data_IF_867835053486
#
_entry.id   IF_867835053486
#
_cell.length_a   1.000
_cell.length_b   1.000
_cell.length_c   1.000
_cell.angle_alpha   90.00
_cell.angle_beta   90.00
_cell.angle_gamma   90.00
#
_symmetry.space_group_name_H-M   'P 1'
#
loop_
_entity.id
_entity.type
_entity.pdbx_description
1 polymer ?
#
# COMPACT_ATOMS: atom_id res chain seq x y z
N UNK A 1 -12.47 -0.52 -24.86
CA UNK A 1 -12.59 1.11 -24.01
C UNK A 1 -12.64 2.24 -25.32
N UNK A 2 -13.82 2.81 -24.99
CA UNK A 2 -13.97 3.55 -26.20
C UNK A 2 -14.09 5.35 -25.55
N UNK A 3 -14.20 6.01 -25.97
CA UNK A 3 -14.27 7.84 -25.25
C UNK A 3 -15.44 7.53 -24.35
N UNK A 4 -16.50 7.70 -24.73
CA UNK A 4 -17.84 7.68 -24.21
C UNK A 4 -17.85 6.70 -22.83
N UNK A 5 -17.20 5.61 -22.88
CA UNK A 5 -17.29 4.77 -21.49
C UNK A 5 -15.81 4.94 -20.58
N UNK A 6 -15.32 5.68 -21.54
CA UNK A 6 -14.38 6.13 -20.67
C UNK A 6 -14.52 7.23 -19.62
N UNK A 7 -14.91 8.58 -20.47
CA UNK A 7 -16.10 9.72 -20.18
C UNK A 7 -16.49 9.53 -18.50
N UNK A 8 -17.53 8.68 -19.10
CA UNK A 8 -18.31 7.74 -18.03
C UNK A 8 -17.92 7.56 -16.72
N UNK A 9 -16.28 6.77 -16.62
CA UNK A 9 -15.86 6.29 -15.88
C UNK A 9 -15.52 7.96 -14.77
N UNK A 10 -14.71 8.61 -15.64
CA UNK A 10 -14.07 9.31 -14.98
C UNK A 10 -15.34 10.59 -14.37
N UNK A 11 -15.87 10.38 -14.65
CA UNK A 11 -17.54 11.06 -14.39
C UNK A 11 -18.15 10.62 -12.72
N UNK A 12 -18.19 9.20 -12.90
CA UNK A 12 -18.34 8.31 -12.03
C UNK A 12 -17.31 8.18 -10.60
N UNK A 13 -16.50 8.53 -11.36
CA UNK A 13 -15.03 8.65 -10.63
C UNK A 13 -15.01 10.16 -9.62
N UNK A 14 -14.88 10.71 -10.43
CA UNK A 14 -15.33 12.26 -9.13
C UNK A 14 -16.39 12.35 -8.44
N UNK A 15 -17.49 11.64 -8.65
CA UNK A 15 -19.11 11.49 -7.79
C UNK A 15 -18.74 10.69 -6.60
N UNK A 16 -18.09 9.63 -6.50
CA UNK A 16 -17.87 8.74 -5.55
C UNK A 16 -16.44 8.42 -5.07
N UNK A 17 -15.45 9.14 -5.51
CA UNK A 17 -14.13 8.89 -4.98
C UNK A 17 -13.38 10.08 -4.42
N UNK A 18 -14.05 11.35 -4.95
CA UNK A 18 -13.10 12.28 -5.01
C UNK A 18 -14.32 13.27 -4.22
N UNK A 19 -15.14 13.04 -3.85
CA UNK A 19 -16.51 14.30 -3.47
C UNK A 19 -15.69 15.45 -2.76
N UNK A 20 -15.00 14.98 -1.79
CA UNK A 20 -14.10 15.75 -1.03
C UNK A 20 -13.00 16.94 -1.28
N UNK A 21 -12.41 16.07 -2.88
CA UNK A 21 -11.00 16.72 -3.03
C UNK A 21 -11.24 17.60 -4.08
N UNK A 22 -11.16 18.82 -3.94
CA UNK A 22 -11.66 19.76 -5.18
C UNK A 22 -10.51 20.17 -5.99
N UNK A 23 -9.87 19.61 -6.29
CA UNK A 23 -8.99 19.35 -7.35
C UNK A 23 -9.06 18.02 -8.45
N UNK A 24 -9.03 17.16 -7.83
CA UNK A 24 -9.14 15.91 -8.49
C UNK A 24 -10.70 15.26 -8.69
N UNK A 25 -11.88 16.19 -8.13
CA UNK A 25 -13.08 16.21 -8.40
C UNK A 25 -13.59 17.02 -9.64
N UNK A 26 -12.37 18.42 -9.99
CA UNK A 26 -12.50 19.14 -10.78
C UNK A 26 -12.17 18.56 -12.23
N UNK A 27 -10.64 18.13 -12.02
CA UNK A 27 -10.11 17.44 -12.61
C UNK A 27 -10.53 16.37 -13.59
N UNK A 28 -11.07 15.54 -12.97
CA UNK A 28 -11.51 14.62 -13.23
C UNK A 28 -13.23 14.87 -14.20
N UNK A 29 -13.70 15.66 -13.98
CA UNK A 29 -15.20 16.66 -14.54
C UNK A 29 -14.97 16.99 -15.80
N UNK A 30 -13.87 17.54 -15.85
CA UNK A 30 -13.06 18.51 -17.15
C UNK A 30 -12.76 17.58 -18.02
N UNK A 31 -11.86 16.71 -17.50
CA UNK A 31 -11.08 15.18 -18.37
C UNK A 31 -12.01 14.38 -19.09
N UNK A 32 -13.13 14.57 -18.32
CA UNK A 32 -14.66 13.60 -19.38
C UNK A 32 -14.69 14.16 -20.30
N UNK A 33 -14.61 15.70 -20.50
CA UNK A 33 -14.88 16.25 -21.79
C UNK A 33 -13.62 16.72 -22.86
N UNK A 34 -12.64 16.38 -22.43
CA UNK A 34 -11.20 16.60 -22.73
C UNK A 34 -10.89 15.06 -23.91
N UNK A 35 -11.28 15.10 -25.36
CA UNK A 35 -10.94 14.28 -26.24
C UNK A 35 -9.53 14.10 -26.02
N UNK A 36 -8.25 15.18 -26.10
CA UNK A 36 -7.26 15.07 -26.35
C UNK A 36 -6.25 14.53 -25.16
N UNK A 37 -7.16 14.01 -23.53
CA UNK A 37 -6.35 13.90 -22.73
C UNK A 37 -7.11 12.42 -22.51
N UNK A 38 -8.30 11.80 -22.93
CA UNK A 38 -8.83 11.00 -23.11
C UNK A 38 -7.92 9.70 -24.28
N UNK A 39 -7.33 10.54 -25.18
CA UNK A 39 -6.62 9.52 -26.02
C UNK A 39 -5.34 9.44 -25.42
N UNK A 40 -4.80 10.58 -24.71
CA UNK A 40 -3.84 10.02 -24.11
C UNK A 40 -3.83 8.71 -23.10
N UNK A 41 -5.23 8.40 -22.31
CA UNK A 41 -5.05 7.80 -21.26
C UNK A 41 -5.40 6.65 -21.81
N UNK A 42 -6.08 6.45 -23.52
CA UNK A 42 -6.28 5.04 -24.24
C UNK A 42 -4.55 4.88 -24.66
N UNK A 43 -3.96 5.05 -24.56
CA UNK A 43 -2.16 4.88 -24.54
C UNK A 43 -1.99 3.63 -23.49
N UNK A 44 -2.42 3.54 -22.64
CA UNK A 44 -1.53 3.07 -21.30
C UNK A 44 -1.88 1.77 -21.59
N UNK A 45 -1.28 1.07 -20.50
CA UNK A 45 -1.21 -0.96 -20.99
C UNK A 45 -2.61 -1.29 -20.85
N UNK A 46 -3.63 -2.27 -21.29
CA UNK A 46 -4.21 -2.93 -21.32
C UNK A 46 -5.00 -3.20 -19.26
N UNK A 47 -6.13 -2.99 -19.25
CA UNK A 47 -6.38 -2.88 -17.78
C UNK A 47 -6.29 -1.55 -16.87
N UNK A 48 -5.52 -0.45 -17.52
CA UNK A 48 -5.08 0.85 -17.06
C UNK A 48 -5.78 2.02 -17.19
N UNK A 49 -6.46 1.88 -18.09
CA UNK A 49 -7.45 2.94 -18.75
C UNK A 49 -8.50 3.02 -17.41
N UNK A 50 -7.58 3.87 -16.79
CA UNK A 50 -7.99 4.54 -15.29
C UNK A 50 -8.21 5.94 -14.84
N UNK A 51 -9.01 6.60 -14.54
CA UNK A 51 -8.74 8.29 -13.77
C UNK A 51 -7.14 7.89 -13.17
N UNK A 52 -7.50 7.18 -11.88
CA UNK A 52 -6.43 7.17 -11.57
C UNK A 52 -4.63 7.26 -12.10
N UNK A 53 -4.67 6.75 -13.21
CA UNK A 53 -3.24 6.52 -13.45
C UNK A 53 -3.30 8.16 -14.35
N UNK A 54 -4.01 8.36 -14.67
CA UNK A 54 -3.89 9.81 -15.16
C UNK A 54 -3.23 11.02 -14.17
N UNK A 55 -4.71 11.41 -13.21
CA UNK A 55 -4.01 11.78 -11.83
C UNK A 55 -3.22 11.87 -11.11
N UNK A 56 -2.07 9.98 -10.95
CA UNK A 56 -0.98 10.09 -10.56
C UNK A 56 -0.03 10.45 -11.31
N UNK A 57 0.04 10.51 -12.84
CA UNK A 57 0.70 10.75 -13.89
C UNK A 57 1.26 12.23 -13.85
N UNK A 58 -0.10 13.01 -13.71
CA UNK A 58 0.09 14.33 -13.67
C UNK A 58 0.45 15.33 -12.01
N UNK A 59 0.54 14.35 -10.91
CA UNK A 59 1.02 14.51 -10.08
C UNK A 59 1.95 14.43 -9.74
N UNK A 60 3.06 13.09 -10.66
CA UNK A 60 4.51 12.90 -10.61
C UNK A 60 5.13 14.26 -11.53
N UNK A 61 4.30 14.78 -11.96
CA UNK A 61 4.86 16.08 -13.04
C UNK A 61 4.91 17.07 -12.72
N UNK A 62 3.94 17.45 -11.88
CA UNK A 62 4.06 18.66 -10.39
C UNK A 62 5.53 18.00 -9.60
N UNK A 63 5.51 16.91 -8.90
CA UNK A 63 6.46 17.04 -8.31
C UNK A 63 7.66 16.77 -8.69
N UNK A 64 7.62 16.39 -9.70
CA UNK A 64 9.35 16.89 -10.65
C UNK A 64 9.05 18.15 -10.92
N UNK A 65 8.32 18.60 -11.44
CA UNK A 65 8.30 20.24 -11.63
C UNK A 65 7.52 21.30 -10.93
N UNK A 66 7.93 21.44 -10.09
CA UNK A 66 6.80 22.16 -9.10
C UNK A 66 6.64 23.83 -9.25
N UNK A 67 7.75 24.47 -9.84
CA UNK A 67 7.89 25.85 -10.77
C UNK A 67 6.86 25.98 -12.04
N UNK A 68 6.39 24.91 -12.65
CA UNK A 68 5.41 25.22 -13.49
C UNK A 68 3.68 25.22 -12.88
N UNK A 69 3.29 26.08 -13.88
CA UNK A 69 1.64 26.20 -14.12
C UNK A 69 0.88 25.13 -12.86
N UNK A 70 0.35 24.25 -13.43
CA UNK A 70 0.30 23.04 -13.26
C UNK A 70 0.24 23.09 -11.36
N UNK A 71 1.39 22.93 -10.58
CA UNK A 71 1.74 22.72 -9.39
C UNK A 71 1.21 23.84 -8.87
N UNK A 72 0.66 24.90 -9.23
CA UNK A 72 0.00 26.12 -8.01
C UNK A 72 -1.27 25.33 -7.77
N UNK A 73 -1.93 23.93 -7.96
CA UNK A 73 -3.09 23.69 -7.88
C UNK A 73 -2.86 22.42 -6.64
N UNK A 74 -2.03 21.91 -6.84
CA UNK A 74 -1.48 20.90 -5.89
C UNK A 74 -0.37 21.30 -4.48
N UNK A 75 -1.47 21.09 -3.51
CA UNK A 75 -1.10 21.39 -1.85
C UNK A 75 0.42 20.83 -1.48
N UNK A 76 0.60 19.58 -2.60
CA UNK A 76 1.82 18.68 -1.87
C UNK A 76 3.23 19.82 -2.46
N UNK A 77 2.95 20.30 -3.09
CA UNK A 77 3.96 21.61 -3.41
C UNK A 77 3.61 23.13 -3.28
N UNK A 78 2.83 23.09 -2.25
CA UNK A 78 2.31 24.92 -1.42
C UNK A 78 1.26 24.85 -2.61
N UNK A 79 0.67 24.57 -3.73
CA UNK A 79 -0.61 25.10 -4.36
C UNK A 79 -1.89 25.02 -3.74
N UNK A 80 -3.05 25.79 -3.88
CA UNK A 80 -4.17 26.09 -3.82
C UNK A 80 -5.30 25.26 -4.96
N UNK A 81 -5.68 24.04 -4.02
CA UNK A 81 -6.98 23.30 -4.78
C UNK A 81 -8.35 23.88 -5.24
N UNK A 82 -8.21 24.99 -4.57
CA UNK A 82 -9.76 25.70 -4.42
C UNK A 82 -9.57 26.57 -5.76
N UNK A 83 -8.28 26.97 -6.27
CA UNK A 83 -7.83 28.40 -6.61
C UNK A 83 -9.14 28.47 -7.85
N UNK A 84 -8.58 29.94 -8.65
CA UNK A 84 -9.31 30.22 -9.31
C UNK A 84 -8.43 30.32 -11.11
N UNK A 85 -9.02 29.68 -12.35
CA UNK A 85 -8.27 29.98 -13.16
C UNK A 85 -8.70 28.87 -14.14
N UNK A 86 -8.24 28.25 -15.46
CA UNK A 86 -8.31 27.04 -16.68
C UNK A 86 -7.30 26.27 -15.81
N UNK A 87 -7.74 25.14 -15.59
CA UNK A 87 -6.96 24.17 -14.86
C UNK A 87 -6.51 23.41 -16.07
N UNK A 88 -7.45 23.08 -17.13
CA UNK A 88 -7.37 22.32 -18.35
C UNK A 88 -6.12 23.35 -19.48
N UNK A 89 -6.01 24.29 -19.52
CA UNK A 89 -4.63 25.04 -20.35
C UNK A 89 -3.47 25.10 -19.44
N UNK A 90 -3.45 24.95 -18.11
CA UNK A 90 -2.28 24.36 -17.20
C UNK A 90 -2.05 23.18 -17.08
N UNK A 91 -3.11 21.82 -17.13
CA UNK A 91 -2.35 20.22 -17.44
C UNK A 91 -2.28 20.00 -18.90
N UNK A 92 -2.59 21.23 -20.30
CA UNK A 92 -2.01 20.75 -21.29
C UNK A 92 -0.58 21.43 -21.56
N UNK A 93 -0.36 22.81 -20.78
CA UNK A 93 0.66 23.18 -20.68
C UNK A 93 2.00 22.19 -20.29
N UNK A 94 1.21 21.90 -19.37
CA UNK A 94 2.81 20.75 -18.15
C UNK A 94 2.86 19.65 -19.44
N UNK A 95 1.43 18.50 -19.80
CA UNK A 95 1.73 17.73 -20.90
C UNK A 95 2.62 18.18 -22.07
N UNK A 96 2.38 19.21 -22.81
CA UNK A 96 3.37 19.87 -23.62
C UNK A 96 4.36 19.58 -23.63
N UNK A 97 4.90 20.51 -21.76
CA UNK A 97 6.50 21.23 -21.38
C UNK A 97 7.04 19.41 -21.30
N UNK A 98 6.20 18.37 -21.42
CA UNK A 98 6.69 16.91 -20.54
C UNK A 98 6.40 15.87 -21.29
N UNK A 99 6.25 15.64 -22.64
CA UNK A 99 5.27 14.84 -23.43
C UNK A 99 5.54 13.46 -23.40
N UNK A 100 7.40 13.01 -22.95
CA UNK A 100 7.87 11.57 -23.46
C UNK A 100 7.61 11.38 -21.43
N UNK A 101 7.63 11.83 -20.61
CA UNK A 101 7.60 11.45 -19.08
C UNK A 101 6.30 11.33 -18.86
N UNK A 102 5.43 11.70 -19.64
CA UNK A 102 3.79 11.36 -19.32
C UNK A 102 2.89 9.97 -20.52
N UNK A 103 4.00 10.14 -21.10
CA UNK A 103 3.65 9.37 -21.91
C UNK A 103 4.33 7.50 -21.56
N UNK A 104 5.43 8.00 -20.47
CA UNK A 104 6.32 7.11 -20.47
C UNK A 104 5.65 6.05 -19.48
N UNK A 105 4.69 7.04 -18.28
CA UNK A 105 4.15 6.75 -16.93
C UNK A 105 2.80 6.17 -17.54
N UNK A 106 1.86 6.20 -18.33
CA UNK A 106 0.78 6.06 -19.03
C UNK A 106 1.09 4.50 -19.66
N UNK A 107 2.25 4.30 -20.36
CA UNK A 107 2.39 3.22 -20.86
C UNK A 107 3.03 1.68 -19.95
N UNK A 108 4.03 2.37 -18.69
CA UNK A 108 4.77 1.87 -18.16
C UNK A 108 4.55 1.19 -16.51
N UNK A 109 3.89 2.41 -16.04
CA UNK A 109 3.13 2.27 -14.56
C UNK A 109 1.86 1.67 -14.35
N UNK A 110 1.95 1.33 -12.94
CA UNK A 110 0.52 0.72 -12.43
C UNK A 110 0.38 1.62 -10.82
N UNK A 111 -0.75 2.37 -10.72
CA UNK A 111 -1.08 3.06 -9.52
C UNK A 111 -0.96 1.97 -8.19
N UNK A 112 -0.30 2.53 -7.16
CA UNK A 112 -0.27 2.18 -5.89
C UNK A 112 -1.08 2.56 -4.66
N UNK A 113 -1.64 1.67 -4.07
CA UNK A 113 -2.70 2.04 -2.98
C UNK A 113 -1.79 2.91 -1.73
N UNK A 114 -0.99 2.43 -1.81
CA UNK A 114 0.41 3.18 -0.67
C UNK A 114 -0.16 3.43 0.71
N UNK A 115 -1.36 2.81 1.22
CA UNK A 115 -1.66 2.97 2.59
C UNK A 115 -1.08 2.01 3.87
N UNK A 116 -0.45 2.70 4.43
CA UNK A 116 0.27 2.30 5.60
C UNK A 116 -0.60 1.97 7.03
N UNK A 117 -1.76 2.79 6.81
CA UNK A 117 -2.19 3.06 8.01
C UNK A 117 -3.15 1.64 7.80
N UNK A 118 -3.45 0.47 7.11
CA UNK A 118 -3.94 -0.51 7.28
C UNK A 118 -3.24 -1.39 7.91
N UNK A 119 -2.03 -1.47 8.47
CA UNK A 119 -1.60 -2.32 9.42
C UNK A 119 -2.24 -2.07 10.48
N UNK A 120 -2.66 -0.96 11.21
CA UNK A 120 -3.14 -0.93 12.37
C UNK A 120 -4.12 -2.19 12.43
N UNK A 121 -4.44 -2.59 11.47
CA UNK A 121 -5.54 -3.86 11.93
C UNK A 121 -4.86 -5.08 12.41
N UNK A 122 -3.25 -5.56 11.82
CA UNK A 122 -2.68 -6.25 12.21
C UNK A 122 -2.21 -6.92 13.72
N UNK A 123 -1.81 -5.76 14.42
CA UNK A 123 -2.02 -6.75 15.84
C UNK A 123 -3.20 -7.10 16.33
N UNK A 124 -4.73 -6.73 16.20
CA UNK A 124 -5.49 -6.55 16.71
C UNK A 124 -6.37 -8.62 15.68
N UNK A 125 -5.53 -8.26 14.89
CA UNK A 125 -5.74 -10.00 13.67
C UNK A 125 -4.62 -11.05 14.44
N UNK A 126 -4.07 -10.64 14.72
CA UNK A 126 -2.65 -11.66 15.62
C UNK A 126 -3.04 -11.97 16.86
N UNK A 127 -3.84 -10.79 17.29
CA UNK A 127 -4.51 -11.25 18.88
C UNK A 127 -5.28 -12.15 18.73
N UNK A 128 -6.46 -12.08 17.93
CA UNK A 128 -7.36 -12.59 17.21
C UNK A 128 -7.09 -14.35 17.53
N UNK A 129 -5.78 -14.18 16.48
CA UNK A 129 -5.29 -15.67 16.56
C UNK A 129 -4.60 -16.49 17.20
N UNK A 130 -4.28 -15.70 18.67
CA UNK A 130 -4.21 -16.19 20.09
C UNK A 130 -5.19 -16.66 20.51
N UNK A 131 -6.66 -16.38 20.35
CA UNK A 131 -7.63 -17.05 20.64
C UNK A 131 -8.67 -18.00 20.07
N UNK A 132 -7.73 -18.64 19.10
CA UNK A 132 -8.38 -19.32 18.14
C UNK A 132 -7.28 -20.96 18.51
N UNK A 133 -6.25 -20.68 18.43
CA UNK A 133 -5.35 -20.89 19.33
C UNK A 133 -5.50 -20.99 20.92
N UNK A 134 -6.47 -21.64 21.25
CA UNK A 134 -7.33 -22.46 22.75
C UNK A 134 -6.09 -22.91 23.68
N UNK A 135 -5.54 -21.80 24.38
CA UNK A 135 -4.86 -22.28 26.28
C UNK A 135 -3.83 -21.48 26.68
N UNK A 136 -3.51 -21.08 27.52
CA UNK A 136 -2.69 -20.14 28.40
C UNK A 136 -1.15 -20.83 27.53
N UNK A 137 -0.93 -22.12 27.66
CA UNK A 137 0.32 -22.56 27.38
C UNK A 137 0.30 -22.58 25.87
N UNK A 138 -0.57 -22.68 24.83
CA UNK A 138 -0.67 -22.25 23.44
C UNK A 138 -0.29 -20.73 23.13
N UNK A 139 -0.34 -20.14 24.24
CA UNK A 139 -0.63 -18.34 23.85
C UNK A 139 0.92 -18.33 24.21
N UNK A 140 1.65 -18.72 25.30
CA UNK A 140 3.27 -18.90 25.63
C UNK A 140 3.62 -19.25 24.50
N UNK A 141 3.77 -20.14 23.89
CA UNK A 141 4.07 -20.77 23.02
C UNK A 141 4.13 -20.29 21.22
N UNK A 142 3.16 -19.57 21.01
CA UNK A 142 3.19 -18.41 20.17
C UNK A 142 4.34 -17.79 20.41
N UNK A 143 4.46 -16.85 21.60
CA UNK A 143 5.35 -16.18 21.54
C UNK A 143 6.89 -16.80 21.87
N UNK A 144 7.05 -17.94 22.34
CA UNK A 144 8.22 -18.64 21.76
C UNK A 144 8.88 -18.84 20.47
N UNK A 145 7.82 -19.21 20.08
CA UNK A 145 8.13 -19.28 18.72
C UNK A 145 7.83 -18.54 17.42
N UNK A 146 7.43 -17.18 18.15
CA UNK A 146 7.90 -16.04 16.92
C UNK A 146 6.58 -16.32 15.83
N UNK A 147 6.47 -15.03 15.25
CA UNK A 147 5.72 -15.01 13.95
C UNK A 147 6.67 -15.18 12.34
N UNK A 148 6.80 -15.73 11.58
CA UNK A 148 7.19 -15.80 10.16
C UNK A 148 6.17 -14.37 9.37
N UNK A 149 6.43 -13.03 9.39
CA UNK A 149 5.35 -13.21 8.61
C UNK A 149 5.99 -12.53 7.13
N UNK A 150 4.63 -13.38 6.14
CA UNK A 150 4.83 -13.32 4.52
C UNK A 150 3.71 -12.18 3.98
N UNK A 151 3.83 -11.08 3.20
CA UNK A 151 3.18 -10.32 2.96
C UNK A 151 2.81 -10.53 0.92
N UNK A 152 1.64 -11.19 0.57
CA UNK A 152 1.49 -11.02 -0.35
C UNK A 152 1.01 -9.57 -1.59
N UNK A 153 1.65 -9.08 -2.43
CA UNK A 153 1.49 -7.99 -2.99
C UNK A 153 1.99 -6.70 -2.10
N UNK A 154 3.46 -7.26 -1.81
CA UNK A 154 4.23 -6.32 -0.91
C UNK A 154 4.58 -5.32 -1.19
N UNK A 155 4.58 -4.77 -2.70
CA UNK A 155 4.88 -3.40 -3.72
C UNK A 155 6.37 -2.95 -2.68
N UNK A 156 6.47 -1.91 -1.98
CA UNK A 156 7.60 -1.60 -1.48
C UNK A 156 8.23 -1.79 -0.06
N UNK A 157 7.22 -2.84 0.52
CA UNK A 157 7.19 -3.75 1.59
C UNK A 157 6.95 -2.58 2.59
N UNK A 158 5.80 -1.21 2.20
CA UNK A 158 5.76 -0.37 3.51
C UNK A 158 4.76 -0.99 5.24
N UNK A 159 4.10 -2.40 4.79
CA UNK A 159 3.46 -2.81 5.66
C UNK A 159 3.82 -3.99 6.28
N UNK A 160 5.07 -4.34 5.97
CA UNK A 160 5.94 -5.12 6.49
C UNK A 160 6.45 -4.94 8.03
N UNK A 161 7.06 -3.71 7.82
CA UNK A 161 7.23 -3.16 9.63
C UNK A 161 6.53 -2.52 10.17
N UNK A 162 5.24 -2.92 10.26
CA UNK A 162 3.85 -2.85 11.06
C UNK A 162 4.10 -2.67 12.81
N UNK A 163 5.15 -3.86 12.94
CA UNK A 163 5.53 -3.56 14.75
C UNK A 163 6.52 -2.79 14.96
N UNK A 164 7.28 -2.21 14.20
CA UNK A 164 8.07 -1.29 14.23
C UNK A 164 6.65 0.42 14.29
N UNK A 165 5.78 0.50 13.75
CA UNK A 165 5.20 1.72 14.09
C UNK A 165 4.35 2.21 14.57
N UNK A 166 4.46 3.29 15.25
CA UNK A 166 3.85 3.89 16.72
C UNK A 166 2.05 3.84 16.40
N UNK A 167 1.61 3.02 16.68
CA UNK A 167 0.25 3.12 16.08
C UNK A 167 -1.10 3.38 17.43
N UNK A 168 -1.97 4.57 17.27
CA UNK A 168 -3.04 4.80 18.35
C UNK A 168 -4.24 4.61 18.22
N UNK A 169 -4.64 4.11 18.80
CA UNK A 169 -5.90 2.98 19.09
C UNK A 169 -7.13 3.99 19.86
N UNK A 170 -7.77 5.13 19.51
CA UNK A 170 -8.54 6.42 20.42
C UNK A 170 -9.70 6.27 21.14
N UNK A 171 -10.28 4.59 20.41
CA UNK A 171 -11.56 4.39 21.06
C UNK A 171 -10.93 3.12 22.27
N UNK A 172 -9.90 3.24 22.14
CA UNK A 172 -8.92 1.94 23.59
C UNK A 172 -8.13 3.09 24.48
N UNK A 173 -8.22 4.17 24.31
CA UNK A 173 -7.28 4.84 24.63
C UNK A 173 -5.67 4.05 24.93
N UNK A 174 -4.92 3.36 23.77
CA UNK A 174 -3.91 2.82 23.83
C UNK A 174 -3.22 3.19 22.61
N UNK A 175 -2.02 3.14 22.95
CA UNK A 175 -0.92 2.89 22.30
C UNK A 175 0.05 2.43 22.53
N UNK A 176 0.58 1.57 20.75
CA UNK A 176 1.59 0.86 21.21
C UNK A 176 2.81 1.07 19.98
N UNK A 177 3.52 -0.02 20.20
CA UNK A 177 4.75 0.21 19.00
C UNK A 177 5.72 0.76 19.73
N UNK A 178 6.77 1.46 19.21
CA UNK A 178 7.99 2.29 19.50
C UNK A 178 7.82 3.50 19.57
N UNK A 179 7.41 4.10 20.77
CA UNK A 179 7.14 5.66 20.99
C UNK A 179 7.99 6.83 19.88
N UNK A 180 9.44 6.73 19.48
CA UNK A 180 10.19 7.24 19.25
C UNK A 180 10.26 6.95 17.48
N UNK A 181 8.86 6.39 17.42
CA UNK A 181 8.72 6.36 16.12
C UNK A 181 8.43 7.18 14.93
N UNK A 182 9.07 7.64 14.26
CA UNK A 182 8.32 8.58 13.16
C UNK A 182 7.36 8.38 12.21
N UNK A 183 6.81 6.41 12.10
CA UNK A 183 5.89 6.39 11.52
C UNK A 183 4.78 6.34 12.38
N UNK A 184 3.98 7.14 12.38
CA UNK A 184 2.61 7.83 13.01
C UNK A 184 1.03 6.81 12.70
N UNK A 185 0.56 5.91 13.31
CA UNK A 185 -0.80 5.36 12.79
C UNK A 185 -1.95 5.82 13.80
N UNK A 186 -2.79 6.20 13.09
CA UNK A 186 -3.99 6.53 13.90
C UNK A 186 -5.16 5.64 13.56
N UNK A 187 -6.11 4.64 14.27
CA UNK A 187 -7.32 3.84 14.23
C UNK A 187 -8.29 4.38 15.29
N UNK A 188 -9.38 4.60 14.65
CA UNK A 188 -10.81 4.37 15.74
C UNK A 188 -10.92 3.00 15.62
N UNK A 189 -11.05 2.48 17.12
CA UNK A 189 -11.56 1.49 17.53
C UNK A 189 -13.04 1.73 17.97
N UNK A 190 -13.95 0.73 17.41
CA UNK A 190 -15.40 0.71 17.90
C UNK A 190 -16.13 -0.79 17.67
N UNK A 191 -17.20 -0.42 18.74
CA UNK A 191 -17.52 -2.27 18.92
C UNK A 191 -17.74 -2.60 20.37
N UNK A 192 -17.09 -4.14 20.66
CA UNK A 192 -16.19 -4.47 21.66
C UNK A 192 -15.34 -4.02 22.22
N UNK A 193 -14.50 -3.18 22.95
CA UNK A 193 -13.51 -2.55 23.03
C UNK A 193 -13.15 -3.25 24.19
N UNK A 194 -13.50 -3.95 24.77
CA UNK A 194 -13.02 -4.98 25.77
C UNK A 194 -12.11 -6.40 24.72
N UNK A 195 -12.98 -7.00 24.26
CA UNK A 195 -12.18 -8.00 23.24
C UNK A 195 -11.35 -7.54 22.31
N UNK A 196 -11.42 -6.45 21.70
CA UNK A 196 -10.75 -5.36 20.93
C UNK A 196 -9.14 -5.43 21.57
N UNK A 197 -8.97 -4.70 22.56
CA UNK A 197 -7.65 -4.35 24.08
C UNK A 197 -7.11 -5.75 24.09
N UNK A 198 -8.30 -6.48 24.60
CA UNK A 198 -7.37 -8.11 24.89
C UNK A 198 -6.03 -8.41 23.71
N UNK A 199 -6.91 -8.55 22.63
CA UNK A 199 -6.30 -8.73 21.25
C UNK A 199 -4.94 -7.72 20.47
N UNK A 200 -5.58 -6.37 20.89
CA UNK A 200 -4.09 -5.55 20.14
C UNK A 200 -3.05 -6.12 21.53
N UNK A 201 -3.50 -5.94 22.75
CA UNK A 201 -2.35 -5.96 23.76
C UNK A 201 -1.33 -7.37 23.70
N UNK A 202 -2.29 -8.78 23.69
CA UNK A 202 -1.68 -10.04 22.85
C UNK A 202 -1.00 -10.01 21.78
N UNK A 203 -1.83 -9.28 20.03
CA UNK A 203 -1.13 -9.20 19.19
C UNK A 203 0.35 -8.14 19.52
N UNK A 204 0.22 -7.35 20.13
CA UNK A 204 1.82 -7.24 20.61
C UNK A 204 2.83 -7.68 21.44
N UNK A 205 2.73 -8.49 21.77
CA UNK A 205 3.33 -9.62 22.22
C UNK A 205 4.28 -10.08 21.63
N UNK A 206 3.32 -11.13 20.27
CA UNK A 206 4.26 -11.62 19.60
C UNK A 206 5.32 -11.03 18.51
N UNK A 207 6.84 -11.60 19.17
CA UNK A 207 7.68 -11.45 18.18
C UNK A 207 7.18 -11.79 16.64
N UNK A 208 7.79 -10.28 15.84
CA UNK A 208 8.06 -10.82 14.14
C UNK A 208 9.36 -11.60 14.26
N UNK A 209 9.52 -13.06 13.99
CA UNK A 209 10.78 -13.63 13.82
C UNK A 209 11.36 -13.07 11.96
N UNK A 210 10.51 -12.87 11.76
CA UNK A 210 11.35 -12.29 9.79
C UNK A 210 10.24 -11.90 9.29
N UNK A 211 10.39 -10.83 8.23
CA UNK A 211 9.53 -9.71 7.18
C UNK A 211 9.59 -10.08 5.75
N UNK A 212 9.40 -11.14 5.17
CA UNK A 212 9.44 -11.36 3.49
C UNK A 212 8.10 -10.71 2.92
N UNK A 213 8.43 -10.09 1.85
CA UNK A 213 7.16 -9.48 0.81
C UNK A 213 7.42 -10.67 -0.70
N UNK A 214 6.36 -10.56 -0.66
CA UNK A 214 6.31 -11.15 -2.54
C UNK A 214 5.52 -9.97 -3.36
N UNK A 215 5.96 -9.59 -4.69
CA UNK A 215 5.70 -8.98 -5.01
C UNK A 215 5.93 -9.17 -6.65
N UNK A 216 5.30 -8.75 -8.00
CA UNK A 216 4.92 -8.87 -8.85
C UNK A 216 6.28 -7.94 -9.27
N UNK A 217 6.43 -6.91 -8.74
CA UNK A 217 6.90 -5.81 -9.07
C UNK A 217 7.40 -5.01 -8.19
N UNK A 218 8.06 -5.80 -7.76
CA UNK A 218 8.67 -4.71 -6.00
C UNK A 218 9.18 -3.14 -6.35
N UNK A 219 8.87 -2.46 -5.71
CA UNK A 219 9.38 -0.99 -5.91
C UNK A 219 10.45 -0.85 -5.10
N UNK A 220 11.39 0.55 -5.87
CA UNK A 220 12.85 0.12 -4.85
C UNK A 220 12.54 1.74 -4.11
N UNK A 221 12.85 1.48 -3.08
CA UNK A 221 12.71 3.06 -1.65
C UNK A 221 14.09 4.00 -2.45
N UNK A 222 14.80 3.68 -2.38
CA UNK A 222 16.03 4.16 -2.67
C UNK A 222 15.82 4.73 -4.51
N UNK A 223 15.63 4.62 -5.71
CA UNK A 223 15.30 4.96 -6.70
C UNK A 223 14.22 5.93 -6.32
N UNK A 224 14.86 7.07 -6.96
CA UNK A 224 14.09 8.53 -6.44
C UNK A 224 12.87 8.69 -7.42
N UNK A 225 12.50 7.62 -8.89
CA UNK A 225 11.68 8.37 -9.89
C UNK A 225 10.74 6.86 -9.25
N UNK A 226 10.81 5.99 -8.63
CA UNK A 226 10.15 5.08 -7.74
C UNK A 226 9.37 5.75 -6.62
N UNK A 227 10.40 6.06 -5.49
CA UNK A 227 9.56 6.46 -4.52
C UNK A 227 8.94 8.11 -4.76
N UNK A 228 9.04 8.71 -5.88
CA UNK A 228 8.37 9.99 -6.53
C UNK A 228 6.58 9.43 -7.08
N UNK A 229 6.86 7.68 -7.86
CA UNK A 229 5.90 7.62 -8.33
C UNK A 229 5.31 6.94 -7.28
N UNK A 230 5.47 6.39 -6.22
CA UNK A 230 4.78 6.04 -5.10
C UNK A 230 3.88 7.36 -4.57
N UNK A 231 4.86 8.22 -4.29
CA UNK A 231 4.08 9.26 -3.50
C UNK A 231 3.11 10.28 -4.28
N UNK A 232 2.85 10.08 -5.22
CA UNK A 232 2.23 10.66 -6.71
C UNK A 232 0.75 9.87 -6.42
N UNK A 233 0.90 8.64 -6.78
CA UNK A 233 -0.22 7.34 -6.31
C UNK A 233 -1.00 8.17 -5.24
N UNK A 234 -0.26 8.83 -4.03
CA UNK A 234 -1.69 9.40 -3.03
C UNK A 234 -2.11 10.63 -3.52
N UNK A 235 -3.25 11.00 -2.78
CA UNK A 235 -3.77 12.34 -3.24
C UNK A 235 -3.41 13.47 -3.14
N UNK A 236 -3.32 14.26 -3.87
CA UNK A 236 -2.70 15.48 -3.01
C UNK A 236 -3.12 16.51 -2.00
N UNK A 237 -4.39 16.11 -1.60
CA UNK A 237 -5.01 16.97 -0.68
C UNK A 237 -4.61 16.19 0.34
N UNK A 238 -4.13 15.04 0.72
CA UNK A 238 -4.54 14.00 1.93
C UNK A 238 -2.88 14.02 2.17
N UNK A 239 -2.76 15.61 2.66
CA UNK A 239 -1.26 15.64 3.53
C UNK A 239 -0.67 15.04 4.55
N UNK A 240 -1.72 14.68 5.37
CA UNK A 240 -0.92 13.43 6.65
C UNK A 240 -1.29 12.22 5.85
N UNK A 241 -1.36 11.72 4.97
CA UNK A 241 -1.05 10.68 4.43
C UNK A 241 0.13 10.50 3.69
N UNK A 242 0.86 11.64 2.88
CA UNK A 242 2.00 12.07 2.43
C UNK A 242 3.20 12.07 3.43
N UNK A 243 3.13 12.46 4.94
CA UNK A 243 3.95 13.03 5.54
C UNK A 243 4.41 11.27 6.28
N UNK A 244 2.67 10.17 6.35
CA UNK A 244 3.52 9.39 6.74
C UNK A 244 3.73 8.52 5.59
N UNK A 245 3.43 8.54 4.70
CA UNK A 245 3.95 8.07 3.78
C UNK A 245 5.73 8.22 3.56
N UNK A 246 5.87 9.36 3.71
CA UNK A 246 7.29 9.75 3.76
C UNK A 246 7.93 8.86 4.63
N UNK A 247 7.72 9.02 5.99
CA UNK A 247 8.23 8.76 7.07
C UNK A 247 8.46 7.21 6.99
N UNK A 248 7.60 6.64 6.53
CA UNK A 248 7.66 5.04 6.13
C UNK A 248 8.42 4.31 5.36
N UNK A 249 8.39 5.01 4.56
CA UNK A 249 9.34 5.07 2.68
C UNK A 249 11.10 5.15 3.45
N UNK A 250 11.41 6.13 4.56
CA UNK A 250 12.42 6.44 4.98
C UNK A 250 12.70 5.07 5.53
N UNK A 251 11.67 4.70 6.99
CA UNK A 251 12.16 3.52 7.78
C UNK A 251 11.97 2.10 6.57
N UNK A 252 11.57 1.85 5.82
CA UNK A 252 11.64 0.54 5.09
C UNK A 252 12.66 0.44 4.29
N UNK A 253 13.14 1.90 3.44
CA UNK A 253 14.38 1.69 3.02
C UNK A 253 15.55 1.30 3.67
N UNK A 254 15.45 1.96 5.23
CA UNK A 254 16.51 1.59 5.96
C UNK A 254 16.43 0.11 6.09
N UNK A 255 15.53 -0.53 6.79
CA UNK A 255 15.37 -2.18 6.86
C UNK A 255 15.88 -2.57 6.06
N UNK A 256 15.11 -2.68 4.34
CA UNK A 256 15.74 -3.49 3.53
C UNK A 256 17.50 -3.41 3.00
N UNK A 257 17.85 -2.04 3.42
CA UNK A 257 19.36 -2.18 3.67
C UNK A 257 20.05 -3.04 4.34
N UNK A 258 19.59 -2.85 5.35
CA UNK A 258 19.67 -3.89 6.84
C UNK A 258 19.66 -5.13 6.26
N UNK A 259 18.86 -5.90 5.53
CA UNK A 259 18.72 -6.90 5.35
C UNK A 259 17.48 -7.17 6.22
N UNK A 260 16.79 -6.44 6.76
CA UNK A 260 15.65 -6.90 7.78
C UNK A 260 14.26 -7.61 7.04
N UNK A 261 14.41 -6.86 5.91
CA UNK A 261 13.17 -7.03 5.13
C UNK A 261 13.60 -7.16 3.99
N UNK A 262 13.21 -8.50 3.12
CA UNK A 262 13.36 -9.03 2.04
C UNK A 262 11.83 -8.33 1.36
N UNK A 263 11.99 -8.30 -0.39
CA UNK A 263 11.02 -8.81 -0.73
C UNK A 263 11.34 -9.27 -2.50
N UNK A 264 10.67 -11.00 -2.50
CA UNK A 264 11.01 -11.51 -3.34
C UNK A 264 10.10 -11.22 -4.32
N UNK A 265 10.38 -11.21 -6.00
CA UNK A 265 9.97 -10.93 -6.94
C UNK A 265 9.33 -11.97 -7.89
N UNK A 266 7.61 -12.59 -7.46
CA UNK A 266 6.81 -12.85 -8.35
C UNK A 266 5.44 -12.88 -8.75
N UNK A 267 5.15 -13.72 -9.25
CA UNK A 267 3.83 -13.73 -10.02
C UNK A 267 2.79 -14.42 -8.80
N UNK A 268 2.54 -13.61 -7.61
CA UNK A 268 1.86 -14.21 -7.04
C UNK A 268 1.67 -15.44 -6.38
N UNK A 269 2.05 -16.55 -6.52
CA UNK A 269 1.85 -17.97 -6.05
C UNK A 269 2.38 -18.54 -6.68
N UNK A 270 3.64 -18.52 -7.49
CA UNK A 270 4.52 -19.76 -8.18
C UNK A 270 5.79 -19.90 -7.03
N UNK A 271 5.98 -18.79 -6.35
CA UNK A 271 6.98 -18.86 -5.68
C UNK A 271 6.81 -18.77 -4.31
N UNK A 272 5.80 -19.01 -3.98
CA UNK A 272 4.90 -18.65 -2.26
C UNK A 272 5.75 -20.22 -1.38
N UNK A 273 6.16 -21.06 -1.87
CA UNK A 273 6.50 -22.01 -0.83
C UNK A 273 7.76 -21.78 -0.65
N UNK A 274 8.77 -20.98 -1.78
CA UNK A 274 10.05 -20.94 -1.66
C UNK A 274 10.24 -19.52 -0.58
N UNK A 275 8.96 -18.36 -0.52
CA UNK A 275 9.17 -17.18 -0.22
C UNK A 275 8.81 -17.73 1.95
N UNK A 276 8.09 -18.67 1.71
CA UNK A 276 7.98 -19.48 3.24
C UNK A 276 9.27 -20.25 4.12
N UNK A 277 9.75 -20.68 2.73
CA UNK A 277 11.20 -21.56 3.19
C UNK A 277 11.91 -20.30 3.37
N UNK A 278 12.27 -19.20 2.72
CA UNK A 278 13.46 -17.99 3.22
C UNK A 278 12.62 -17.35 4.38
N UNK A 279 11.72 -17.06 4.56
CA UNK A 279 10.64 -16.63 5.79
C UNK A 279 10.59 -17.32 7.31
N UNK A 280 10.97 -19.06 6.94
CA UNK A 280 11.43 -19.27 8.37
C UNK A 280 13.32 -19.60 8.27
N UNK A 281 14.32 -19.99 7.57
CA UNK A 281 14.94 -19.84 7.32
C UNK A 281 15.70 -18.35 8.13
N UNK A 282 15.05 -17.22 7.89
CA UNK A 282 15.47 -15.75 8.25
C UNK A 282 14.90 -15.84 9.81
N UNK A 283 13.93 -16.44 9.91
CA UNK A 283 13.20 -16.93 11.25
C UNK A 283 14.15 -17.46 12.46
N UNK A 284 15.02 -18.59 12.02
CA UNK A 284 16.00 -19.74 12.45
C UNK A 284 17.13 -18.32 12.85
N UNK A 285 17.60 -18.06 11.90
CA UNK A 285 18.78 -17.22 12.17
C UNK A 285 18.07 -16.14 12.97
N UNK A 286 17.14 -15.90 13.14
CA UNK A 286 16.90 -14.74 14.55
C UNK A 286 16.30 -15.50 15.91
N UNK A 287 16.93 -16.54 15.84
CA UNK A 287 16.80 -17.74 17.03
C UNK A 287 15.09 -17.78 17.13
N UNK A 288 14.48 -18.44 16.22
CA UNK A 288 13.06 -19.13 16.00
C UNK A 288 13.03 -20.28 15.37
N UNK A 289 13.78 -21.00 16.04
CA UNK A 289 13.36 -22.57 14.84
C UNK A 289 11.65 -23.48 14.64
N UNK A 290 10.97 -22.85 15.25
CA UNK A 290 9.37 -23.55 14.89
C UNK A 290 8.29 -21.74 15.11
N UNK A 291 8.74 -20.55 14.14
CA UNK A 291 7.83 -20.15 13.84
C UNK A 291 6.72 -20.22 13.32
N UNK A 292 5.58 -19.75 13.61
CA UNK A 292 4.56 -19.71 12.85
C UNK A 292 3.98 -18.71 11.80
N UNK A 293 3.86 -18.90 10.70
CA UNK A 293 3.90 -18.52 9.31
C UNK A 293 2.84 -18.64 9.42
N UNK A 294 2.30 -16.61 9.39
CA UNK A 294 1.13 -15.90 8.81
C UNK A 294 1.68 -15.33 7.48
N UNK A 295 0.51 -15.49 6.44
CA UNK A 295 0.62 -15.12 5.25
C UNK A 295 -0.36 -13.75 4.97
N UNK A 296 0.02 -12.89 4.95
CA UNK A 296 -1.08 -12.08 4.69
C UNK A 296 -1.25 -11.36 3.27
N UNK A 297 -2.52 -10.84 2.76
CA UNK A 297 -2.29 -9.34 1.53
C UNK A 297 -3.49 -8.95 2.21
N UNK A 298 -3.64 -7.66 2.13
CA UNK A 298 -4.15 -6.25 2.49
C UNK A 298 -5.23 -6.14 1.27
N UNK A 299 -5.08 -6.63 0.32
CA UNK A 299 -5.49 -6.26 -1.07
C UNK A 299 -5.43 -6.79 -2.67
N UNK A 300 -4.07 -7.28 -2.30
CA UNK A 300 -3.70 -7.69 -3.95
C UNK A 300 -4.56 -8.69 -4.79
N UNK A 301 -5.20 -9.66 -3.85
CA UNK A 301 -6.49 -10.44 -4.17
C UNK A 301 -7.39 -9.72 -4.96
N UNK A 302 -8.04 -8.60 -4.80
CA UNK A 302 -9.20 -7.76 -5.91
C UNK A 302 -7.85 -7.73 -7.05
N UNK A 303 -6.99 -7.71 -7.48
CA UNK A 303 -6.61 -7.66 -8.97
C UNK A 303 -6.19 -8.99 -9.18
N UNK A 304 -6.11 -10.08 -8.83
CA UNK A 304 -5.83 -11.27 -9.27
C UNK A 304 -6.90 -12.09 -10.23
N UNK A 305 -6.54 -12.40 -11.45
CA UNK A 305 -7.89 -13.06 -11.99
C UNK A 305 -8.51 -14.39 -11.52
N UNK A 306 -9.48 -14.81 -11.23
CA UNK A 306 -10.21 -16.14 -10.20
C UNK A 306 -9.67 -17.21 -10.40
N UNK A 307 -8.99 -17.57 -11.51
CA UNK A 307 -7.59 -18.53 -11.38
C UNK A 307 -6.68 -18.89 -10.74
N UNK A 308 -5.90 -17.23 -10.76
CA UNK A 308 -5.24 -17.20 -9.92
C UNK A 308 -4.95 -17.33 -8.39
N UNK A 309 -6.47 -16.64 -7.77
CA UNK A 309 -6.91 -16.61 -6.62
C UNK A 309 -7.24 -18.02 -6.02
N UNK A 310 -7.92 -18.51 -7.01
CA UNK A 310 -8.10 -20.51 -6.51
C UNK A 310 -6.59 -20.88 -6.63
N UNK A 311 -5.36 -20.83 -7.02
CA UNK A 311 -4.13 -21.18 -6.86
C UNK A 311 -3.61 -20.87 -5.95
N UNK A 312 -3.80 -19.45 -5.66
CA UNK A 312 -3.24 -19.12 -3.74
C UNK A 312 -3.70 -20.29 -2.66
N UNK A 313 -5.36 -20.01 -3.26
CA UNK A 313 -5.73 -20.57 -1.81
C UNK A 313 -5.33 -22.51 -2.28
N UNK A 314 -4.95 -23.17 -2.82
CA UNK A 314 -4.85 -24.50 -3.40
C UNK A 314 -3.17 -24.57 -2.56
N UNK A 315 -2.38 -23.45 -2.96
CA UNK A 315 -1.05 -23.72 -2.36
C UNK A 315 -0.82 -23.75 -1.32
N UNK A 316 -1.70 -22.76 -0.21
CA UNK A 316 -1.83 -22.47 1.16
C UNK A 316 -2.44 -23.51 1.46
N UNK A 317 -3.31 -24.65 0.93
CA UNK A 317 -3.92 -25.69 1.57
C UNK A 317 -2.43 -26.65 1.80
N UNK A 318 -1.92 -26.88 0.64
CA UNK A 318 -0.98 -27.76 0.52
C UNK A 318 0.27 -27.43 1.74
N UNK A 319 0.71 -26.26 1.70
CA UNK A 319 1.48 -25.56 3.04
C UNK A 319 1.39 -25.56 3.98
N UNK A 320 -0.27 -25.80 4.69
CA UNK A 320 -0.61 -25.78 6.02
C UNK A 320 -0.54 -27.14 5.99
N UNK A 321 -0.79 -28.28 5.06
CA UNK A 321 -0.29 -29.45 5.43
C UNK A 321 0.91 -30.08 6.01
N UNK A 322 1.68 -28.75 5.97
CA UNK A 322 3.42 -29.29 6.18
C UNK A 322 4.07 -28.88 7.57
N UNK A 323 3.14 -27.49 7.45
CA UNK A 323 3.62 -26.46 8.66
C UNK A 323 2.38 -25.98 8.95
N UNK A 324 2.65 -25.17 10.15
CA UNK A 324 1.46 -24.53 11.12
C UNK A 324 1.56 -23.00 10.37
N UNK A 325 0.49 -23.04 9.83
CA UNK A 325 0.10 -22.00 8.58
C UNK A 325 -1.19 -20.90 9.15
N UNK A 326 -1.00 -19.79 8.87
CA UNK A 326 -2.60 -18.45 8.95
C UNK A 326 -2.02 -17.97 7.87
N UNK A 327 -3.33 -17.47 7.23
CA UNK A 327 -3.79 -16.48 6.31
C UNK A 327 -4.98 -16.23 6.03
#
# INVERSE_FOLDING_TARGET
MDHDRLARWFERFAELECPDLPLYHRLCLEAAHDVALLDQVLTAAPGQWRPNLLLAALHDLVLQFPDEPLARWYPTVGGDPTRSGDLMADVHAMIAAHPEPFAEMLRGRSTQTNEVNRTALYPPSLGALGHLLTGRDQRASLIERGVAWVEIGASAGLNLAFDDYRIAYDGLDRTIGDGSSTVRLRCEARGDLDAMRDAVDFGTQLPIASRIGLDIAPVDLDDAADRRWLKACIWPEQLVRHERFDAAADHVAALRREGAIEIVRDVAVDGLFEVIEVALDAAEANGFDDSVVVVINSWVMTYLPTERRAAVDAALDLIGGAQTLVH
#
